data_IF_674103502433
#
_entry.id   IF_674103502433
#
_cell.length_a   1.000
_cell.length_b   1.000
_cell.length_c   1.000
_cell.angle_alpha   90.00
_cell.angle_beta   90.00
_cell.angle_gamma   90.00
#
_symmetry.space_group_name_H-M   'P 1'
#
loop_
_entity.id
_entity.type
_entity.pdbx_description
1 polymer ?
#
# COMPACT_ATOMS: atom_id res chain seq x y z
N UNK A 1 0.55 4.90 19.34
CA UNK A 1 1.39 4.17 18.26
C UNK A 1 1.14 2.60 18.04
N UNK A 2 0.15 1.83 17.67
CA UNK A 2 -0.04 0.51 17.60
C UNK A 2 1.06 0.32 16.62
N UNK A 3 2.11 -0.79 17.55
CA UNK A 3 3.07 -1.34 16.87
C UNK A 3 2.86 -2.16 16.05
N UNK A 4 3.24 -2.79 14.79
CA UNK A 4 2.69 -4.08 13.99
C UNK A 4 3.37 -4.81 14.48
N UNK A 5 3.22 -5.06 15.62
CA UNK A 5 3.49 -6.48 16.38
C UNK A 5 2.03 -7.16 16.39
N UNK A 6 1.52 -7.98 15.39
CA UNK A 6 1.72 -9.94 15.04
C UNK A 6 1.05 -10.24 13.71
N UNK A 7 1.73 -11.44 13.34
CA UNK A 7 0.98 -12.23 12.19
C UNK A 7 1.62 -11.36 10.86
N UNK A 8 1.44 -10.10 10.33
CA UNK A 8 2.26 -9.66 9.06
C UNK A 8 3.58 -9.84 9.04
N UNK A 9 4.38 -10.64 8.18
CA UNK A 9 6.10 -10.28 7.73
C UNK A 9 5.51 -8.62 7.04
N UNK A 10 6.59 -8.31 7.34
CA UNK A 10 6.87 -7.15 6.50
C UNK A 10 8.21 -7.23 5.92
N UNK A 11 7.85 -6.55 4.57
CA UNK A 11 8.98 -6.39 3.66
C UNK A 11 9.75 -5.43 3.36
N UNK A 12 9.07 -4.47 3.52
CA UNK A 12 9.57 -2.85 3.76
C UNK A 12 8.68 -2.07 4.58
N UNK A 13 9.53 -1.20 5.24
CA UNK A 13 8.58 0.22 5.87
C UNK A 13 8.95 1.36 5.16
N UNK A 14 7.94 2.13 4.78
CA UNK A 14 7.81 3.57 4.42
C UNK A 14 7.46 4.35 4.80
N UNK A 15 8.44 5.12 5.58
CA UNK A 15 7.57 6.56 6.57
C UNK A 15 7.82 7.80 6.41
N UNK A 16 6.89 8.65 6.62
CA UNK A 16 7.18 10.46 6.30
C UNK A 16 8.29 10.82 7.37
N UNK A 17 8.71 11.76 7.23
CA UNK A 17 9.74 12.49 8.06
C UNK A 17 9.16 13.14 9.25
N UNK A 18 8.39 14.10 8.52
CA UNK A 18 7.18 15.27 9.16
C UNK A 18 6.17 14.24 9.43
N UNK A 19 5.82 13.63 10.42
CA UNK A 19 4.96 12.99 11.52
C UNK A 19 4.74 13.72 12.77
N UNK A 20 3.58 13.65 13.30
CA UNK A 20 2.84 14.43 14.38
C UNK A 20 3.23 13.51 15.86
N UNK A 21 3.80 14.06 16.68
CA UNK A 21 4.33 13.48 17.96
C UNK A 21 5.75 12.92 17.82
N UNK A 22 5.70 11.75 17.14
CA UNK A 22 7.15 11.78 16.67
C UNK A 22 7.86 11.40 15.16
N UNK A 23 9.21 11.95 15.33
CA UNK A 23 9.60 12.35 13.71
C UNK A 23 9.77 10.52 13.19
N UNK A 24 9.72 10.64 11.42
CA UNK A 24 10.19 9.44 11.41
C UNK A 24 11.62 9.05 11.33
N UNK A 25 12.37 10.06 11.47
CA UNK A 25 13.36 9.91 11.90
C UNK A 25 13.75 9.04 13.31
N UNK A 26 12.90 9.04 14.67
CA UNK A 26 12.59 8.40 15.85
C UNK A 26 12.44 6.84 15.45
N UNK A 27 11.85 7.54 14.90
CA UNK A 27 10.76 5.94 14.22
C UNK A 27 12.20 5.03 13.27
N UNK A 28 12.98 5.27 12.77
CA UNK A 28 14.02 5.09 12.36
C UNK A 28 14.92 4.41 12.87
N UNK A 29 15.16 4.97 13.72
CA UNK A 29 16.15 4.81 15.20
C UNK A 29 15.68 3.52 15.87
N UNK A 30 14.63 3.74 16.19
CA UNK A 30 13.80 2.72 16.63
C UNK A 30 13.71 1.19 16.01
N UNK A 31 13.35 1.53 14.73
CA UNK A 31 13.43 0.27 14.03
C UNK A 31 14.27 -0.57 13.69
N UNK A 32 15.87 -0.08 13.92
CA UNK A 32 17.47 -0.45 13.73
C UNK A 32 17.84 -0.62 15.01
N UNK A 33 17.40 -0.06 15.80
CA UNK A 33 17.84 -0.56 17.34
C UNK A 33 17.50 -1.58 17.78
N UNK A 34 16.17 -1.96 17.53
CA UNK A 34 15.74 -2.93 17.41
C UNK A 34 15.70 -4.19 16.84
N UNK A 35 16.66 -5.44 17.30
CA UNK A 35 17.15 -7.15 17.37
C UNK A 35 15.88 -7.49 16.34
N UNK A 36 14.32 -7.99 16.61
CA UNK A 36 13.60 -8.15 15.50
C UNK A 36 13.10 -7.37 14.41
N UNK A 37 13.52 -6.45 14.39
CA UNK A 37 13.15 -5.48 13.08
C UNK A 37 14.44 -4.93 12.42
N UNK A 38 15.69 -4.68 12.94
CA UNK A 38 16.61 -4.05 11.92
C UNK A 38 16.70 -4.64 10.52
N UNK A 39 16.53 -5.46 10.54
CA UNK A 39 16.97 -6.19 9.02
C UNK A 39 15.95 -5.53 7.48
N UNK A 40 14.44 -5.15 8.59
CA UNK A 40 13.42 -5.00 7.60
C UNK A 40 13.93 -3.62 6.75
N UNK A 41 14.04 -3.35 5.43
CA UNK A 41 14.69 -2.15 4.98
C UNK A 41 13.49 -0.76 5.18
N UNK A 42 13.70 0.23 5.54
CA UNK A 42 13.30 1.59 6.12
C UNK A 42 13.36 2.63 5.11
N UNK A 43 12.38 3.22 4.18
CA UNK A 43 12.69 4.33 3.13
C UNK A 43 12.14 5.80 3.79
N UNK A 44 12.46 6.44 3.96
CA UNK A 44 12.13 8.00 4.57
C UNK A 44 11.64 8.76 3.19
N UNK A 45 10.51 9.24 3.42
CA UNK A 45 9.62 9.86 2.67
C UNK A 45 10.05 11.81 3.57
N UNK A 46 10.04 12.57 2.37
CA UNK A 46 9.63 13.74 2.77
C UNK A 46 9.61 14.84 1.91
N UNK A 47 8.66 15.77 2.40
CA UNK A 47 8.39 17.54 1.61
C UNK A 47 9.66 18.21 1.30
N UNK A 48 10.40 17.79 2.30
CA UNK A 48 11.35 18.80 2.19
C UNK A 48 12.70 18.48 2.08
N UNK A 49 13.45 19.23 1.10
CA UNK A 49 15.04 18.65 0.58
C UNK A 49 15.83 19.51 1.30
N UNK A 50 16.26 19.01 2.37
CA UNK A 50 17.32 19.11 3.39
C UNK A 50 18.58 18.35 3.86
N UNK A 51 19.24 18.71 2.95
CA UNK A 51 20.55 17.49 2.63
C UNK A 51 21.01 16.91 3.96
N UNK A 52 21.20 17.56 5.32
CA UNK A 52 21.53 17.10 6.40
C UNK A 52 20.77 16.07 6.65
N UNK A 53 19.23 16.55 6.63
CA UNK A 53 18.49 15.23 7.23
C UNK A 53 19.02 14.33 6.14
N UNK A 54 18.83 14.14 4.66
CA UNK A 54 18.98 13.03 4.18
C UNK A 54 20.09 12.34 4.43
N UNK A 55 21.12 12.84 4.39
CA UNK A 55 22.47 12.16 5.42
C UNK A 55 22.58 11.51 6.70
N UNK A 56 21.55 11.90 7.62
CA UNK A 56 21.54 11.54 8.75
C UNK A 56 20.84 10.20 8.85
N UNK A 57 19.58 10.40 8.22
CA UNK A 57 18.75 8.86 8.15
C UNK A 57 19.37 8.15 7.50
N UNK A 58 20.11 8.20 6.21
CA UNK A 58 20.98 7.33 5.60
C UNK A 58 22.23 6.85 6.52
N UNK A 59 22.89 7.83 6.92
CA UNK A 59 23.99 6.89 8.41
C UNK A 59 23.60 6.35 9.51
N UNK A 60 22.48 6.59 9.85
CA UNK A 60 21.51 5.71 10.75
C UNK A 60 20.73 4.66 10.28
N UNK A 61 20.83 4.03 8.59
CA UNK A 61 20.71 2.89 8.07
C UNK A 61 19.07 3.23 7.57
N UNK A 62 18.63 4.04 7.07
CA UNK A 62 17.80 4.24 6.00
C UNK A 62 18.24 3.75 4.61
N UNK A 63 17.72 2.90 3.90
CA UNK A 63 17.47 2.22 2.80
C UNK A 63 17.74 3.25 1.57
N UNK A 64 16.65 4.35 1.48
CA UNK A 64 16.58 5.13 0.70
C UNK A 64 15.58 6.43 1.22
N UNK A 65 15.98 7.71 0.59
CA UNK A 65 15.56 8.77 0.88
C UNK A 65 14.63 9.74 -0.41
N UNK A 66 13.45 9.75 -0.14
CA UNK A 66 12.34 9.52 -1.60
C UNK A 66 11.74 11.27 -0.89
N UNK A 67 12.21 11.97 -1.85
CA UNK A 67 11.28 13.32 -1.57
C UNK A 67 9.80 13.17 -2.42
N UNK A 68 8.86 14.00 -1.76
CA UNK A 68 7.41 13.78 -2.09
C UNK A 68 7.27 15.19 -3.39
N UNK A 69 6.07 14.91 -3.98
CA UNK A 69 5.63 13.44 -4.43
C UNK A 69 6.38 12.18 -4.93
N UNK A 70 5.73 11.30 -4.34
CA UNK A 70 6.28 9.57 -5.22
C UNK A 70 6.28 9.62 -6.94
N UNK A 71 7.52 9.35 -7.09
CA UNK A 71 7.36 8.90 -9.04
C UNK A 71 7.17 7.44 -9.03
N UNK A 72 6.70 7.09 -10.23
CA UNK A 72 7.15 6.07 -10.63
C UNK A 72 8.83 5.17 -10.82
N UNK A 73 9.37 5.88 -10.81
CA UNK A 73 10.55 5.48 -10.87
C UNK A 73 11.30 5.06 -9.25
N UNK A 74 10.58 5.94 -8.20
CA UNK A 74 10.60 5.80 -7.16
C UNK A 74 10.09 4.69 -6.74
N UNK A 75 8.94 3.96 -6.82
CA UNK A 75 8.37 2.95 -6.82
C UNK A 75 8.66 1.22 -7.81
N UNK A 76 9.54 1.73 -8.62
CA UNK A 76 10.22 0.67 -9.42
C UNK A 76 11.52 0.46 -8.69
N UNK A 77 12.32 1.49 -7.80
CA UNK A 77 13.22 0.96 -6.94
C UNK A 77 12.95 -0.01 -5.74
N UNK A 78 11.45 0.62 -5.36
CA UNK A 78 11.55 0.07 -4.22
C UNK A 78 10.88 -1.46 -4.04
N UNK A 79 10.39 -1.74 -5.32
CA UNK A 79 10.50 -3.00 -5.75
C UNK A 79 11.05 -4.43 -5.38
N UNK A 80 12.50 -3.46 -5.62
CA UNK A 80 13.56 -4.49 -4.56
C UNK A 80 13.65 -5.20 -3.80
N UNK A 81 12.99 -4.82 -3.13
CA UNK A 81 12.53 -4.79 -1.50
C UNK A 81 11.65 -5.50 -1.00
N UNK A 82 10.93 -6.22 -2.09
CA UNK A 82 9.67 -7.00 -1.72
C UNK A 82 9.55 -8.14 -2.16
N UNK A 83 9.56 -9.20 -1.95
CA UNK A 83 9.19 -10.44 -2.36
C UNK A 83 8.34 -10.75 -3.45
N UNK A 84 9.20 -11.39 -4.55
CA UNK A 84 8.11 -11.47 -5.49
C UNK A 84 6.43 -12.29 -5.77
N UNK A 85 5.34 -11.30 -5.48
CA UNK A 85 4.22 -12.06 -5.55
C UNK A 85 3.99 -13.39 -6.20
N UNK A 86 3.45 -14.37 -5.88
CA UNK A 86 2.95 -15.34 -6.52
C UNK A 86 2.58 -14.94 -7.77
N UNK A 87 2.82 -15.49 -9.02
CA UNK A 87 2.11 -15.13 -10.33
C UNK A 87 0.54 -15.07 -10.19
N UNK A 88 0.03 -13.69 -10.96
CA UNK A 88 -1.52 -13.68 -11.05
C UNK A 88 -1.54 -14.48 -12.06
N UNK A 89 -2.65 -15.34 -11.68
CA UNK A 89 -3.36 -16.10 -12.91
C UNK A 89 -3.89 -15.06 -14.19
N UNK A 90 -3.14 -14.44 -15.03
CA UNK A 90 -3.77 -13.58 -16.25
C UNK A 90 -5.39 -14.34 -16.63
N UNK A 91 -6.70 -13.24 -16.31
CA UNK A 91 -7.80 -13.52 -16.55
C UNK A 91 -8.18 -13.03 -18.50
N UNK A 92 -7.98 -14.02 -18.96
CA UNK A 92 -8.39 -13.59 -20.23
C UNK A 92 -9.52 -12.64 -21.16
N UNK A 93 -9.98 -11.66 -20.87
CA UNK A 93 -11.12 -11.50 -20.98
C UNK A 93 -11.05 -10.53 -22.54
N UNK A 94 -10.94 -11.67 -23.00
CA UNK A 94 -12.20 -11.53 -24.71
C UNK A 94 -13.06 -11.53 -24.42
N UNK A 95 -14.28 -10.22 -23.97
CA UNK A 95 -15.67 -9.70 -24.60
C UNK A 95 -15.64 -9.60 -25.75
N UNK A 96 -15.93 -10.61 -26.65
CA UNK A 96 -16.76 -10.67 -27.62
C UNK A 96 -17.76 -9.70 -27.92
N UNK A 97 -18.68 -8.25 -28.17
CA UNK A 97 -19.55 -7.52 -28.42
C UNK A 97 -20.37 -8.55 -28.71
N UNK A 98 -21.87 -8.91 -28.63
CA UNK A 98 -23.23 -9.57 -29.35
C UNK A 98 -23.67 -8.54 -29.24
N UNK A 99 -23.91 -7.70 -30.46
CA UNK A 99 -25.41 -6.82 -30.53
C UNK A 99 -26.38 -7.89 -30.77
N UNK A 100 -27.30 -7.37 -30.25
CA UNK A 100 -28.87 -7.46 -30.28
C UNK A 100 -30.02 -7.26 -29.66
N UNK A 101 -31.07 -6.24 -29.91
CA UNK A 101 -32.35 -6.58 -29.31
C UNK A 101 -32.87 -5.53 -28.27
N UNK A 102 -33.29 -4.39 -28.84
CA UNK A 102 -34.63 -3.84 -27.64
C UNK A 102 -36.16 -4.92 -28.17
N UNK A 103 -36.70 -4.49 -26.96
CA UNK A 103 -38.40 -4.29 -27.35
C UNK A 103 -38.71 -3.42 -25.76
N UNK A 104 -39.45 -2.38 -26.54
CA UNK A 104 -40.21 -1.28 -25.72
C UNK A 104 -41.59 -1.43 -24.77
N UNK A 105 -41.76 -0.85 -23.84
CA UNK A 105 -42.97 -0.43 -23.15
C UNK A 105 -43.52 -1.74 -22.41
N UNK A 106 -44.11 -1.09 -20.97
CA UNK A 106 -45.64 -1.30 -20.54
C UNK A 106 -45.92 -1.08 -18.80
N UNK A 107 -46.30 -0.07 -18.77
CA UNK A 107 -46.76 0.05 -17.46
C UNK A 107 -46.57 -0.39 -16.11
N UNK A 108 -46.91 0.63 -15.43
CA UNK A 108 -46.87 1.42 -13.59
C UNK A 108 -47.78 0.19 -12.93
N UNK A 109 -47.55 -0.18 -11.60
CA UNK A 109 -47.88 -0.76 -10.01
C UNK A 109 -46.75 -1.27 -9.69
N UNK A 110 -46.46 -0.08 -8.03
CA UNK A 110 -46.23 -0.67 -7.22
C UNK A 110 -46.81 -1.28 -6.11
N UNK A 111 -47.12 -1.78 -4.65
CA UNK A 111 -45.63 -2.58 -4.05
C UNK A 111 -46.18 -3.94 -3.60
N UNK A 112 -45.24 -4.40 -3.30
CA UNK A 112 -45.39 -5.25 -2.00
C UNK A 112 -43.42 -6.17 -2.21
N UNK A 113 -43.19 -6.12 -0.36
CA UNK A 113 -41.76 -6.89 -0.02
C UNK A 113 -41.79 -7.65 -0.07
N UNK A 114 -40.74 -8.63 -0.73
CA UNK A 114 -39.74 -9.09 0.33
C UNK A 114 -38.48 -10.06 -0.77
N UNK A 115 -37.00 -10.18 -0.07
CA UNK A 115 -36.22 -10.43 -0.83
C UNK A 115 -34.62 -10.30 -0.50
N UNK A 116 -34.17 -11.24 0.58
CA UNK A 116 -32.64 -10.96 0.85
C UNK A 116 -31.80 -11.25 -0.08
N UNK A 117 -30.25 -10.49 -0.30
CA UNK A 117 -29.86 -10.57 -1.15
C UNK A 117 -28.23 -10.21 -0.62
N UNK A 118 -27.30 -10.98 -1.08
CA UNK A 118 -26.50 -11.33 -0.01
C UNK A 118 -24.99 -10.08 -1.05
N UNK A 119 -24.71 -9.13 -0.07
CA UNK A 119 -23.60 -8.02 -0.03
C UNK A 119 -22.18 -9.04 -0.33
N UNK A 120 -21.65 -8.92 -1.88
CA UNK A 120 -20.78 -9.24 -2.56
C UNK A 120 -19.92 -9.12 -1.48
N UNK A 121 -18.91 -10.22 -1.34
CA UNK A 121 -17.40 -10.11 -0.57
C UNK A 121 -16.33 -9.16 -1.77
N UNK A 122 -16.61 -8.04 -1.82
CA UNK A 122 -15.26 -7.06 -2.34
C UNK A 122 -14.08 -7.45 -1.93
N UNK A 123 -13.69 -8.47 -2.33
CA UNK A 123 -12.06 -8.85 -1.81
C UNK A 123 -11.39 -8.14 -1.85
N UNK A 124 -10.65 -6.82 -1.30
CA UNK A 124 -9.52 -6.30 -1.22
C UNK A 124 -8.36 -6.83 -1.71
N UNK A 125 -7.22 -6.45 -2.57
CA UNK A 125 -5.91 -7.27 -2.50
C UNK A 125 -5.01 -6.67 -1.37
N UNK A 126 -4.90 -7.94 -0.01
CA UNK A 126 -4.40 -7.30 1.02
C UNK A 126 -2.87 -7.30 0.46
N UNK A 127 -1.98 -6.01 0.30
CA UNK A 127 -0.79 -5.75 0.25
C UNK A 127 -0.45 -5.97 1.53
N UNK A 128 0.64 -7.49 1.92
CA UNK A 128 0.52 -8.01 3.32
C UNK A 128 1.89 -7.66 3.58
N UNK A 129 2.42 -6.42 3.22
CA UNK A 129 4.39 -6.40 3.06
C UNK A 129 4.36 -4.80 2.96
N UNK A 130 3.84 -4.30 3.16
CA UNK A 130 4.08 -2.84 3.45
C UNK A 130 3.70 -2.04 4.28
N UNK A 131 4.46 -1.78 5.41
CA UNK A 131 3.76 -0.93 6.38
C UNK A 131 4.59 0.77 5.88
N UNK A 132 3.07 1.62 5.78
CA UNK A 132 3.18 2.87 5.87
C UNK A 132 2.99 3.69 7.26
N UNK A 133 3.86 4.40 8.08
CA UNK A 133 3.48 5.32 8.98
C UNK A 133 3.41 6.46 8.57
#
# INVERSE_FOLDING_TARGET
MEMITQACKVDIILTDYCMPEMSGYDLLALVKGNKGMKDIPVVMMSSENVPQRIRSCLAIGAEEFILKPLRLGDVMKLRNYIRPLAPVPKTNSKRKVPSDRLPEKGSERQPHLTGVAEKGSERQPHLTGVAVA
#
